data_IF_213936385904
#
_entry.id   IF_213936385904
#
_cell.length_a   1.000
_cell.length_b   1.000
_cell.length_c   1.000
_cell.angle_alpha   90.00
_cell.angle_beta   90.00
_cell.angle_gamma   90.00
#
_symmetry.space_group_name_H-M   'P 1'
#
loop_
_entity.id
_entity.type
_entity.pdbx_description
1 polymer ?
#
# COMPACT_ATOMS: atom_id res chain seq x y z
N UNK A 1 -23.18 29.29 -57.53
CA UNK A 1 -23.04 28.26 -57.16
C UNK A 1 -21.94 28.10 -56.76
N UNK A 2 -20.58 28.56 -55.34
CA UNK A 2 -19.89 27.87 -54.79
C UNK A 2 -19.95 27.25 -53.49
N UNK A 3 -19.35 26.17 -53.44
CA UNK A 3 -19.52 25.23 -52.39
C UNK A 3 -18.83 25.74 -51.21
N UNK A 4 -18.77 26.00 -49.72
CA UNK A 4 -17.89 26.70 -49.15
C UNK A 4 -16.73 25.01 -48.77
N UNK A 5 -15.60 26.18 -48.45
CA UNK A 5 -14.50 25.12 -48.06
C UNK A 5 -14.42 24.58 -46.41
N UNK A 6 -14.78 23.23 -45.67
CA UNK A 6 -14.66 22.72 -45.05
C UNK A 6 -13.28 23.15 -44.13
N UNK A 7 -13.32 23.70 -43.25
CA UNK A 7 -11.49 23.59 -42.18
C UNK A 7 -11.78 22.91 -41.75
N UNK A 8 -10.75 22.40 -41.80
CA UNK A 8 -9.79 21.34 -41.30
C UNK A 8 -9.97 21.51 -39.55
N UNK A 9 -10.54 20.85 -39.16
CA UNK A 9 -10.34 21.66 -37.60
C UNK A 9 -9.50 20.20 -36.99
N UNK A 10 -8.04 20.63 -36.70
CA UNK A 10 -7.12 19.96 -36.53
C UNK A 10 -7.06 19.15 -34.86
N UNK A 11 -7.75 18.34 -34.77
CA UNK A 11 -8.32 17.42 -33.44
C UNK A 11 -6.44 17.24 -33.06
N UNK A 12 -5.77 18.06 -32.22
CA UNK A 12 -4.83 17.92 -31.16
C UNK A 12 -5.60 17.05 -30.26
N UNK A 13 -5.60 15.44 -30.52
CA UNK A 13 -5.94 14.82 -29.64
C UNK A 13 -4.39 14.53 -28.37
N UNK A 14 -4.07 15.89 -28.12
CA UNK A 14 -3.57 15.64 -26.59
C UNK A 14 -3.75 14.41 -26.17
N UNK A 15 -3.76 13.57 -25.63
CA UNK A 15 -3.48 12.10 -24.79
C UNK A 15 -2.97 12.73 -23.54
N UNK A 16 -4.05 13.60 -22.63
CA UNK A 16 -4.39 13.72 -21.51
C UNK A 16 -4.19 12.31 -20.68
N UNK A 17 -2.75 12.15 -20.04
CA UNK A 17 -2.38 11.13 -19.46
C UNK A 17 -2.72 11.53 -18.48
N UNK A 18 -4.05 10.91 -17.07
CA UNK A 18 -4.32 10.92 -15.86
C UNK A 18 -3.54 10.75 -15.36
N UNK A 19 -2.52 10.70 -14.41
CA UNK A 19 -1.73 9.73 -13.59
C UNK A 19 -2.75 8.83 -12.83
N UNK A 20 -2.77 8.01 -12.82
CA UNK A 20 -3.63 6.85 -11.90
C UNK A 20 -3.52 7.00 -10.30
N UNK A 21 -2.44 7.08 -10.14
CA UNK A 21 -1.79 7.42 -8.37
C UNK A 21 -1.52 9.03 -8.76
N UNK A 22 -2.00 9.98 -7.43
CA UNK A 22 -1.51 11.23 -7.28
C UNK A 22 0.21 11.16 -6.66
N UNK A 23 0.89 12.33 -6.59
CA UNK A 23 2.18 12.03 -5.85
C UNK A 23 1.85 11.90 -4.44
N UNK A 24 1.06 12.56 -3.93
CA UNK A 24 0.79 12.46 -2.39
C UNK A 24 0.94 11.10 -1.76
N UNK A 25 -0.07 9.70 -2.65
CA UNK A 25 -0.32 8.66 -2.89
C UNK A 25 0.92 7.86 -2.89
N UNK A 26 1.65 8.00 -3.51
CA UNK A 26 3.03 7.34 -4.13
C UNK A 26 4.34 7.67 -3.67
N UNK A 27 3.79 9.08 -2.49
CA UNK A 27 5.45 9.27 -1.43
C UNK A 27 5.01 8.89 -0.73
N UNK A 28 3.14 8.96 0.14
CA UNK A 28 3.28 7.60 1.44
C UNK A 28 3.40 6.33 0.90
N UNK A 29 3.16 5.65 0.22
CA UNK A 29 3.35 4.46 -0.28
C UNK A 29 4.48 4.20 -0.51
N UNK A 30 5.97 4.83 -1.16
CA UNK A 30 7.07 4.50 -1.41
C UNK A 30 7.85 4.99 0.30
N UNK A 31 7.43 6.05 1.07
CA UNK A 31 8.29 6.68 2.59
C UNK A 31 7.90 4.87 3.30
N UNK A 32 6.20 4.85 3.54
CA UNK A 32 5.71 3.53 4.23
C UNK A 32 6.69 2.48 3.40
N UNK A 33 6.89 1.61 2.47
CA UNK A 33 6.84 0.53 2.40
C UNK A 33 8.48 0.54 2.77
N UNK A 34 9.31 1.56 2.62
CA UNK A 34 10.55 1.81 3.08
C UNK A 34 10.83 1.64 4.62
N UNK A 35 9.85 2.24 5.46
CA UNK A 35 10.07 1.87 6.95
C UNK A 35 9.88 0.46 6.97
N UNK A 36 8.24 -0.06 5.89
CA UNK A 36 8.02 -1.38 6.79
C UNK A 36 9.40 -2.36 6.34
N UNK A 37 9.91 -2.37 4.88
CA UNK A 37 11.05 -3.02 4.91
C UNK A 37 11.69 -3.45 5.72
N UNK A 38 12.22 -1.90 6.42
CA UNK A 38 13.36 -1.66 7.61
C UNK A 38 12.64 -2.29 8.31
N UNK A 39 11.72 -2.29 8.97
CA UNK A 39 11.18 -3.21 10.23
C UNK A 39 10.71 -4.83 10.30
N UNK A 40 10.97 -4.94 9.04
CA UNK A 40 10.90 -6.49 8.49
C UNK A 40 12.09 -7.38 8.90
N UNK A 41 13.24 -6.10 8.19
CA UNK A 41 14.88 -6.53 7.92
C UNK A 41 14.94 -6.40 9.92
N UNK A 42 15.19 -5.68 10.56
CA UNK A 42 15.42 -5.17 11.73
C UNK A 42 14.34 -6.15 13.05
N UNK A 43 13.21 -6.43 12.49
CA UNK A 43 12.34 -7.53 13.24
C UNK A 43 13.00 -9.10 13.50
N UNK A 44 13.65 -8.99 12.01
CA UNK A 44 13.71 -10.79 11.51
C UNK A 44 15.16 -10.50 12.50
N UNK A 45 16.35 -9.74 12.58
CA UNK A 45 17.40 -10.08 13.04
C UNK A 45 17.10 -10.17 14.63
N UNK A 46 16.14 -9.33 14.92
CA UNK A 46 15.66 -9.19 16.52
C UNK A 46 15.01 -11.09 17.22
N UNK A 47 14.23 -11.11 16.37
CA UNK A 47 13.65 -12.65 16.47
C UNK A 47 14.34 -13.73 16.18
N UNK A 48 15.44 -13.87 15.22
CA UNK A 48 16.17 -15.41 14.69
C UNK A 48 17.33 -15.64 15.45
N UNK A 49 17.51 -15.98 16.52
CA UNK A 49 18.70 -16.13 17.29
C UNK A 49 20.02 -16.43 16.05
N UNK A 50 19.63 -17.27 14.94
CA UNK A 50 20.92 -17.35 14.28
C UNK A 50 21.08 -16.48 13.10
N UNK A 51 20.57 -15.16 13.87
CA UNK A 51 21.43 -14.02 12.95
C UNK A 51 21.96 -13.11 13.73
N UNK A 52 22.10 -13.19 15.21
CA UNK A 52 22.74 -13.07 15.82
C UNK A 52 24.30 -12.96 15.73
N UNK A 53 24.81 -13.20 15.20
CA UNK A 53 26.38 -13.29 14.42
C UNK A 53 26.53 -12.18 13.55
N UNK A 54 25.46 -11.82 12.85
CA UNK A 54 25.58 -10.84 11.80
C UNK A 54 25.17 -9.54 12.16
N UNK A 55 24.73 -9.39 13.50
CA UNK A 55 24.58 -8.38 14.26
C UNK A 55 25.36 -7.39 15.15
N UNK A 56 25.90 -6.91 14.46
CA UNK A 56 27.29 -6.02 15.08
C UNK A 56 27.10 -5.05 16.49
N UNK A 57 26.42 -4.40 16.40
CA UNK A 57 25.17 -3.64 17.55
C UNK A 57 23.72 -3.94 17.58
N UNK A 58 23.37 -4.82 18.38
CA UNK A 58 21.77 -4.98 18.87
C UNK A 58 21.39 -3.53 19.28
N UNK A 59 22.36 -2.99 20.19
CA UNK A 59 21.38 -1.55 20.48
C UNK A 59 20.62 -0.89 19.21
N UNK A 60 21.77 -0.35 18.47
CA UNK A 60 21.54 0.10 17.16
C UNK A 60 20.55 -0.36 16.28
N UNK A 61 20.21 -1.84 16.32
CA UNK A 61 19.13 -2.41 15.53
C UNK A 61 17.79 -2.16 15.99
N UNK A 62 17.32 -2.46 17.74
CA UNK A 62 16.48 -2.00 18.55
C UNK A 62 16.38 -0.07 18.29
N UNK A 63 17.15 0.13 17.98
CA UNK A 63 17.03 1.86 17.95
C UNK A 63 16.25 1.81 16.49
N UNK A 64 16.94 1.82 15.43
CA UNK A 64 16.63 1.88 14.40
C UNK A 64 14.91 1.15 14.06
N UNK A 65 14.94 0.26 14.63
CA UNK A 65 13.91 -0.65 14.68
C UNK A 65 12.41 0.47 15.42
N UNK A 66 12.56 0.87 16.66
CA UNK A 66 11.55 2.00 17.22
C UNK A 66 11.64 3.05 16.42
N UNK A 67 12.63 3.73 15.96
CA UNK A 67 12.74 4.84 14.84
C UNK A 67 11.95 4.35 13.95
N UNK A 68 12.04 3.46 13.12
CA UNK A 68 10.80 2.90 11.87
C UNK A 68 9.84 2.69 12.47
N UNK A 69 9.36 2.26 13.37
CA UNK A 69 8.08 2.06 13.74
C UNK A 69 7.02 3.36 13.96
N UNK A 70 8.01 4.22 14.64
CA UNK A 70 7.48 5.47 14.92
C UNK A 70 6.82 6.35 13.18
N UNK A 71 8.24 6.08 12.07
CA UNK A 71 8.06 7.08 11.14
C UNK A 71 7.30 6.37 9.97
N UNK A 72 6.85 4.55 10.14
CA UNK A 72 5.74 4.04 9.33
C UNK A 72 4.50 4.57 8.72
N UNK A 73 3.93 5.38 10.28
CA UNK A 73 2.41 5.80 10.18
C UNK A 73 2.92 7.24 9.80
N UNK A 74 3.88 8.23 9.63
CA UNK A 74 4.12 9.61 10.18
C UNK A 74 4.03 10.02 8.62
N UNK A 75 3.90 9.52 7.42
CA UNK A 75 3.96 9.77 5.50
C UNK A 75 2.50 10.37 5.74
N UNK A 76 1.43 8.82 6.61
CA UNK A 76 -0.10 9.36 6.40
C UNK A 76 -0.37 10.44 6.77
N UNK A 77 -0.02 10.42 8.30
CA UNK A 77 -0.29 11.76 8.87
C UNK A 77 0.03 12.83 8.64
N UNK A 78 1.28 13.03 8.00
CA UNK A 78 2.03 14.25 7.38
C UNK A 78 0.76 14.92 6.33
N UNK A 79 0.77 13.82 5.40
CA UNK A 79 -0.02 14.21 4.08
C UNK A 79 -1.42 14.53 4.53
N UNK A 80 -1.77 13.98 5.39
CA UNK A 80 -3.54 13.99 5.48
C UNK A 80 -3.58 15.41 6.41
N UNK A 81 -2.47 16.18 6.95
CA UNK A 81 -2.60 17.64 7.50
C UNK A 81 -1.93 18.55 6.47
N UNK A 82 -0.45 18.28 5.23
CA UNK A 82 -0.13 19.10 4.92
C UNK A 82 -0.33 19.41 3.08
N UNK A 83 -0.73 18.09 2.95
CA UNK A 83 -0.78 17.86 1.41
C UNK A 83 -1.19 19.05 0.76
N UNK A 84 -1.02 19.25 -0.34
CA UNK A 84 -1.86 20.31 -1.22
C UNK A 84 -2.78 19.75 -1.90
N UNK A 85 -2.79 18.48 -2.31
CA UNK A 85 -3.98 17.85 -3.03
C UNK A 85 -4.90 16.89 -1.91
N UNK A 86 -4.89 17.24 -0.80
CA UNK A 86 -5.54 16.75 0.46
C UNK A 86 -7.11 16.55 0.34
N UNK A 87 -8.08 17.45 -0.15
CA UNK A 87 -9.17 16.63 -0.87
C UNK A 87 -9.02 16.01 -1.76
N UNK A 88 -8.70 15.61 -2.60
CA UNK A 88 -8.75 14.41 -3.19
C UNK A 88 -8.29 13.27 -2.43
N UNK A 89 -6.94 13.42 -2.17
CA UNK A 89 -6.31 11.88 -0.95
C UNK A 89 -7.45 11.61 -0.40
N UNK A 90 -8.33 12.40 0.57
CA UNK A 90 -9.47 12.12 1.60
C UNK A 90 -10.27 11.94 0.75
N UNK A 91 -10.82 11.77 -0.64
CA UNK A 91 -11.88 11.29 -1.48
C UNK A 91 -11.21 9.85 -2.17
N UNK A 92 -10.02 9.83 -1.99
CA UNK A 92 -9.57 8.58 -2.57
C UNK A 92 -8.78 7.55 -1.55
N UNK A 93 -8.71 7.73 0.11
CA UNK A 93 -9.21 6.51 1.14
C UNK A 93 -10.41 6.76 1.37
N UNK A 94 -11.62 7.30 1.36
CA UNK A 94 -12.59 7.00 1.40
C UNK A 94 -13.04 6.09 0.28
N UNK A 95 -12.84 6.11 -0.95
CA UNK A 95 -13.15 5.24 -2.15
C UNK A 95 -12.84 3.45 -1.33
N UNK A 96 -11.36 3.60 -1.08
CA UNK A 96 -10.55 2.63 -0.49
C UNK A 96 -11.34 1.95 0.77
N UNK A 97 -11.14 2.98 2.06
CA UNK A 97 -12.39 2.23 2.83
C UNK A 97 -13.71 1.88 2.62
N UNK A 98 -14.54 2.08 1.78
CA UNK A 98 -15.73 2.38 1.39
C UNK A 98 -16.02 0.45 0.73
N UNK A 99 -16.93 -0.19 0.95
CA UNK A 99 -16.97 -1.83 0.50
C UNK A 99 -18.32 -1.54 0.33
N UNK A 100 -17.97 -2.29 -1.19
CA UNK A 100 -19.81 -1.97 -2.58
C UNK A 100 -19.75 -3.74 -1.81
N UNK A 101 -21.37 -3.85 -2.49
CA UNK A 101 -22.18 -5.81 -2.31
C UNK A 101 -21.67 -5.92 -2.98
N UNK A 102 -20.62 -5.54 -4.28
CA UNK A 102 -19.59 -6.27 -5.38
C UNK A 102 -18.57 -6.78 -4.39
N UNK A 103 -17.72 -6.10 -3.63
CA UNK A 103 -16.96 -6.14 -2.33
C UNK A 103 -17.07 -7.34 -2.02
N UNK A 104 -18.19 -7.66 -1.26
CA UNK A 104 -18.26 -8.54 -0.29
C UNK A 104 -19.29 -9.61 -0.93
N UNK A 105 -19.24 -9.39 -2.14
CA UNK A 105 -19.31 -11.29 -2.68
C UNK A 105 -18.23 -11.68 -3.26
N UNK A 106 -17.54 -10.99 -4.13
CA UNK A 106 -15.88 -11.08 -4.11
C UNK A 106 -15.50 -12.15 -3.36
N UNK A 107 -15.80 -11.34 -1.77
CA UNK A 107 -15.05 -12.26 -0.25
C UNK A 107 -15.82 -13.30 -0.47
N UNK A 108 -17.30 -13.42 -0.45
CA UNK A 108 -18.07 -14.99 0.28
C UNK A 108 -17.54 -15.99 -1.12
N UNK A 109 -17.48 -15.66 -2.43
CA UNK A 109 -16.74 -16.49 -3.34
C UNK A 109 -15.28 -17.20 -3.19
N UNK A 110 -14.80 -16.55 -1.78
CA UNK A 110 -13.42 -17.49 -1.85
C UNK A 110 -12.29 -16.69 -2.29
N UNK A 111 -12.86 -15.13 -2.39
CA UNK A 111 -11.56 -14.52 -2.93
C UNK A 111 -11.46 -14.89 -4.17
N UNK A 112 -12.03 -16.03 -4.92
CA UNK A 112 -11.74 -15.63 -6.73
C UNK A 112 -11.85 -14.76 -8.01
N UNK A 113 -10.71 -14.72 -8.52
CA UNK A 113 -10.26 -13.49 -9.58
C UNK A 113 -11.09 -12.97 -10.25
N UNK A 114 -12.57 -13.95 -10.64
CA UNK A 114 -13.61 -14.20 -11.68
C UNK A 114 -14.72 -12.66 -10.84
N UNK A 115 -14.19 -11.20 -10.68
CA UNK A 115 -15.07 -10.62 -10.28
C UNK A 115 -15.10 -8.74 -10.77
N UNK A 116 -15.43 -8.44 -11.52
CA UNK A 116 -15.48 -6.86 -12.27
C UNK A 116 -14.98 -6.10 -11.19
N UNK A 117 -13.84 -5.06 -11.78
CA UNK A 117 -13.81 -4.15 -10.26
C UNK A 117 -14.24 -3.09 -10.60
N UNK A 118 -15.34 -3.01 -9.54
CA UNK A 118 -16.60 -2.14 -9.78
C UNK A 118 -15.30 -0.59 -8.72
N UNK A 119 -15.02 -0.04 -9.45
CA UNK A 119 -14.45 1.20 -9.23
C UNK A 119 -12.84 1.21 -9.42
N UNK A 120 -12.15 2.13 -8.80
CA UNK A 120 -10.46 2.76 -8.89
C UNK A 120 -9.87 1.00 -8.43
N UNK A 121 -10.11 0.81 -7.48
CA UNK A 121 -9.55 0.09 -6.72
C UNK A 121 -10.61 -1.32 -6.47
N UNK A 122 -9.82 -2.68 -6.64
CA UNK A 122 -10.41 -3.95 -6.71
C UNK A 122 -10.25 -4.34 -5.07
N UNK A 123 -11.78 -5.37 -5.02
CA UNK A 123 -11.60 -6.06 -3.64
C UNK A 123 -10.15 -6.07 -3.01
N UNK A 124 -9.56 -6.67 -3.57
CA UNK A 124 -8.19 -7.48 -3.36
C UNK A 124 -7.21 -6.19 -2.56
N UNK A 125 -6.64 -5.23 -3.57
CA UNK A 125 -6.54 -3.94 -3.17
C UNK A 125 -7.20 -3.15 -2.37
N UNK A 126 -8.38 -2.85 -1.78
CA UNK A 126 -9.11 -2.68 -0.61
C UNK A 126 -8.85 -3.16 0.80
N UNK A 127 -9.00 -4.81 0.50
CA UNK A 127 -8.74 -5.70 1.57
C UNK A 127 -7.24 -5.49 2.08
N UNK A 128 -6.47 -5.57 1.12
CA UNK A 128 -5.08 -5.24 1.23
C UNK A 128 -4.81 -4.56 1.97
N UNK A 129 -5.11 -2.85 2.00
CA UNK A 129 -4.49 -1.64 1.95
C UNK A 129 -5.35 -1.67 3.77
N UNK A 130 -6.73 -2.23 3.76
CA UNK A 130 -6.92 -2.25 5.49
C UNK A 130 -6.02 -3.04 6.03
N UNK A 131 -5.94 -4.09 5.63
CA UNK A 131 -5.30 -5.21 6.76
C UNK A 131 -3.61 -4.48 6.80
N UNK A 132 -2.98 -3.78 5.43
CA UNK A 132 -1.49 -3.49 6.38
C UNK A 132 -1.84 -1.85 7.17
N UNK A 133 -3.05 -1.57 6.94
CA UNK A 133 -3.15 0.15 7.65
C UNK A 133 -3.32 0.02 9.57
N UNK A 134 -4.14 -1.78 9.12
CA UNK A 134 -5.18 -2.00 10.52
C UNK A 134 -3.92 -2.35 11.27
N UNK A 135 -3.01 -3.41 10.80
CA UNK A 135 -2.08 -4.03 11.45
C UNK A 135 -0.43 -2.74 11.41
N UNK A 136 -0.26 -2.06 10.76
CA UNK A 136 0.75 -1.52 11.56
C UNK A 136 0.16 -0.89 12.69
N UNK A 137 -0.92 0.06 12.27
CA UNK A 137 -1.43 0.30 13.67
C UNK A 137 -1.18 -0.63 15.07
N UNK A 138 -1.72 -1.45 15.28
CA UNK A 138 -1.50 -2.20 16.28
C UNK A 138 -0.34 -3.10 15.91
N UNK A 139 0.71 -2.94 15.34
CA UNK A 139 2.13 -3.02 15.19
C UNK A 139 2.77 -1.98 16.51
N UNK A 140 2.51 -1.03 16.03
CA UNK A 140 3.13 0.07 16.67
C UNK A 140 2.46 0.47 17.89
N UNK A 141 1.28 -0.24 18.21
CA UNK A 141 0.74 -0.09 19.54
C UNK A 141 1.41 -1.32 20.52
N UNK A 142 1.54 -2.40 20.02
CA UNK A 142 2.51 -3.33 20.45
C UNK A 142 3.89 -3.31 20.89
N UNK A 143 4.20 -2.81 19.92
CA UNK A 143 5.72 -1.97 19.89
C UNK A 143 6.07 -0.77 20.90
N UNK A 144 5.31 -0.16 21.34
CA UNK A 144 4.81 1.44 22.45
C UNK A 144 4.91 0.42 23.47
N UNK A 145 4.32 -0.52 24.06
CA UNK A 145 3.36 -1.13 25.60
C UNK A 145 5.08 -2.55 25.63
N UNK A 146 6.16 -2.45 24.52
CA UNK A 146 7.00 -3.29 24.44
C UNK A 146 8.22 -2.25 24.98
N UNK A 147 8.58 -1.29 23.93
CA UNK A 147 9.89 -0.01 24.07
C UNK A 147 9.62 0.82 25.10
N UNK A 148 8.78 1.24 25.57
CA UNK A 148 7.91 2.13 26.59
C UNK A 148 8.17 1.18 28.28
N UNK A 149 8.88 2.26 29.03
CA UNK A 149 8.79 1.73 30.57
C UNK A 149 7.59 1.97 31.11
N UNK A 150 5.75 1.85 30.55
CA UNK A 150 4.92 1.75 31.11
C UNK A 150 4.55 0.92 31.76
N UNK A 151 4.53 1.23 33.19
CA UNK A 151 4.07 -0.04 34.81
C UNK A 151 2.57 -0.13 34.04
N UNK A 152 2.75 -1.53 33.38
CA UNK A 152 1.51 -2.40 33.09
C UNK A 152 1.78 -3.77 33.22
N UNK A 153 0.93 -4.12 33.61
CA UNK A 153 0.62 -6.01 34.37
C UNK A 153 1.69 -6.29 33.54
N UNK A 154 2.23 -7.89 33.63
CA UNK A 154 3.34 -8.78 33.16
C UNK A 154 2.43 -9.40 31.80
N UNK A 155 0.59 -9.67 32.17
CA UNK A 155 0.07 -10.39 31.18
C UNK A 155 -0.22 -9.37 30.06
N UNK A 156 -0.24 -7.97 30.93
CA UNK A 156 -0.38 -7.06 28.66
C UNK A 156 1.16 -6.71 28.36
N UNK A 157 2.21 -7.14 28.76
CA UNK A 157 3.45 -7.13 27.94
C UNK A 157 3.38 -8.34 27.19
N UNK A 158 3.41 -9.66 28.11
CA UNK A 158 3.20 -11.10 27.21
C UNK A 158 2.26 -10.76 26.42
N UNK A 159 1.08 -9.87 26.38
CA UNK A 159 0.10 -10.03 25.31
C UNK A 159 0.67 -8.83 24.40
N UNK A 160 1.23 -8.08 24.63
CA UNK A 160 1.69 -7.66 23.89
C UNK A 160 3.05 -8.15 22.46
N UNK A 161 4.07 -8.51 23.26
CA UNK A 161 4.75 -9.28 22.84
C UNK A 161 3.76 -10.73 21.53
N UNK A 162 3.41 -11.30 22.46
CA UNK A 162 2.41 -12.45 21.43
C UNK A 162 2.32 -12.00 20.18
N UNK A 163 1.32 -10.78 20.36
CA UNK A 163 0.68 -9.96 19.07
C UNK A 163 1.58 -9.40 18.30
N UNK A 164 2.45 -9.04 18.76
CA UNK A 164 3.85 -8.45 18.07
C UNK A 164 4.27 -9.34 16.95
N UNK A 165 4.70 -10.55 17.50
CA UNK A 165 5.49 -11.79 16.92
C UNK A 165 4.60 -12.18 16.19
N UNK A 166 2.89 -12.95 15.93
CA UNK A 166 2.12 -13.17 15.59
C UNK A 166 1.82 -12.34 14.10
N UNK A 167 1.91 -10.45 14.50
CA UNK A 167 1.69 -9.41 13.51
C UNK A 167 2.91 -9.78 12.40
N UNK A 168 4.50 -9.68 12.70
CA UNK A 168 5.46 -9.95 12.21
C UNK A 168 5.28 -11.42 10.95
N UNK A 169 4.84 -12.11 11.78
CA UNK A 169 4.51 -13.80 10.51
C UNK A 169 3.00 -12.95 9.69
N UNK A 170 2.25 -12.57 10.28
CA UNK A 170 0.85 -12.38 9.15
C UNK A 170 1.75 -11.46 8.01
N UNK A 171 1.84 -10.63 8.55
CA UNK A 171 2.05 -9.44 7.82
C UNK A 171 3.51 -10.05 7.04
N UNK A 172 4.23 -10.64 7.05
CA UNK A 172 5.36 -11.00 6.21
C UNK A 172 4.66 -12.16 5.02
N UNK A 173 3.92 -12.50 5.22
CA UNK A 173 3.15 -13.70 4.11
C UNK A 173 2.26 -12.96 3.77
N UNK A 174 2.10 -11.98 3.84
CA UNK A 174 0.93 -10.97 3.57
C UNK A 174 1.63 -9.96 2.60
N UNK A 175 2.64 -9.81 2.89
CA UNK A 175 3.60 -8.82 2.20
C UNK A 175 4.50 -9.54 0.75
N UNK A 176 4.63 -11.07 1.13
CA UNK A 176 5.48 -11.40 0.00
C UNK A 176 4.08 -12.53 -1.09
N UNK A 177 2.56 -12.00 -0.72
CA UNK A 177 1.96 -12.38 -1.72
C UNK A 177 1.47 -11.23 -2.25
N UNK A 178 1.83 -10.00 -1.95
CA UNK A 178 1.57 -8.45 -2.32
C UNK A 178 2.70 -8.23 -3.56
N UNK A 179 3.71 -8.74 -3.19
CA UNK A 179 4.69 -8.65 -3.94
C UNK A 179 4.94 -9.61 -4.94
N UNK A 180 4.64 -10.74 -5.01
CA UNK A 180 3.93 -11.61 -6.09
C UNK A 180 3.28 -11.34 -7.06
N UNK A 181 2.19 -10.66 -6.55
CA UNK A 181 0.66 -10.15 -7.34
C UNK A 181 1.14 -8.95 -8.07
N UNK A 182 2.55 -7.96 -7.53
CA UNK A 182 2.74 -6.68 -8.65
C UNK A 182 3.41 -7.50 -9.66
N UNK A 183 4.59 -8.44 -9.42
CA UNK A 183 5.38 -9.12 -10.51
C UNK A 183 4.88 -9.98 -11.65
N UNK A 184 3.46 -10.27 -11.01
CA UNK A 184 3.02 -11.32 -12.34
C UNK A 184 1.96 -10.20 -12.71
N UNK A 185 1.30 -9.09 -12.69
CA UNK A 185 0.95 -8.01 -12.91
C UNK A 185 1.77 -6.82 -13.94
N UNK A 186 2.07 -7.05 -15.22
CA UNK A 186 3.51 -6.33 -15.51
C UNK A 186 2.37 -4.82 -16.30
N UNK A 187 3.13 -3.80 -15.59
CA UNK A 187 2.38 -2.48 -15.31
C UNK A 187 2.21 -1.96 -13.79
N UNK A 188 1.62 -2.83 -12.74
CA UNK A 188 1.43 -2.33 -11.91
C UNK A 188 2.62 -1.62 -11.17
N UNK A 189 4.24 -2.09 -11.32
CA UNK A 189 5.00 -1.34 -10.75
C UNK A 189 5.26 -0.04 -11.35
N UNK A 190 4.94 0.33 -12.28
CA UNK A 190 5.20 1.40 -13.69
C UNK A 190 4.20 2.69 -13.30
N UNK A 191 3.14 1.87 -12.99
CA UNK A 191 2.11 2.73 -12.34
C UNK A 191 2.58 3.15 -10.63
N UNK A 192 2.99 2.59 -9.68
CA UNK A 192 3.48 3.28 -9.00
C UNK A 192 4.48 4.29 -8.53
N UNK A 193 5.15 3.76 -9.54
CA UNK A 193 6.70 4.78 -9.39
C UNK A 193 6.87 5.38 -10.47
N UNK A 194 5.88 5.58 -11.56
CA UNK A 194 5.72 7.37 -12.54
C UNK A 194 4.57 7.45 -12.31
N UNK A 195 3.75 7.09 -11.65
CA UNK A 195 1.90 7.69 -11.85
C UNK A 195 1.62 7.32 -13.26
N UNK A 196 1.76 7.02 -14.17
CA UNK A 196 1.51 6.61 -15.45
C UNK A 196 0.76 5.37 -15.48
N UNK A 197 -0.24 5.38 -16.44
CA UNK A 197 -1.01 4.34 -16.85
C UNK A 197 -0.38 4.27 -17.95
N UNK A 198 -0.18 3.10 -17.75
CA UNK A 198 0.35 1.95 -19.95
C UNK A 198 -0.96 1.98 -20.36
N UNK A 199 -0.39 2.32 -21.84
CA UNK A 199 -1.36 2.46 -22.58
C UNK A 199 -2.19 1.40 -22.88
N UNK A 200 -4.06 1.41 -22.32
CA UNK A 200 -4.64 0.04 -22.40
C UNK A 200 -4.82 0.08 -23.71
N UNK A 201 -3.95 -1.84 -23.73
CA UNK A 201 -4.21 -1.89 -24.90
C UNK A 201 -5.46 -2.23 -25.96
N UNK A 202 -6.52 -0.88 -25.66
CA UNK A 202 -7.67 -0.93 -26.44
C UNK A 202 -6.92 -0.71 -28.01
N UNK A 203 -6.78 -1.80 -28.21
CA UNK A 203 -6.25 -1.71 -30.48
C UNK A 203 -6.03 -3.06 -30.58
N UNK A 204 -7.11 -4.32 -30.23
CA UNK A 204 -6.52 -5.50 -31.35
C UNK A 204 -7.50 -6.20 -31.77
N UNK A 205 -8.86 -5.01 -31.56
CA UNK A 205 -10.48 -5.80 -31.99
C UNK A 205 -10.89 -4.76 -32.77
N UNK A 206 -10.52 -3.70 -33.48
CA UNK A 206 -10.68 -2.97 -34.59
C UNK A 206 -10.23 -3.20 -35.99
N UNK A 207 -9.57 -4.16 -35.93
CA UNK A 207 -8.93 -4.81 -37.28
C UNK A 207 -8.79 -6.12 -37.58
N UNK A 208 -9.66 -6.89 -37.46
CA UNK A 208 -9.96 -7.89 -38.12
C UNK A 208 -11.40 -8.00 -38.18
N UNK A 209 -12.02 -8.11 -39.55
CA UNK A 209 -13.29 -8.49 -40.05
C UNK A 209 -14.22 -6.98 -39.86
#
# INVERSE_FOLDING_TARGET
MGYPEVRGHNDHSTTSFTPRFILSERLIHWSTAVCFVTLLLTGSLLYFPALAPVVGDRGLIVEVHIYAGFLVLLPLVLAMIYSPSYSELRLRLLELGTWSEADRDWLKRRMKVDGPSNGRFNAGQKLNGAFFLSSLIAMCLTGLVMGLYIPLPLSARQGATFLHDIGFYLMTIVFLGHIFMVIRHRGSFSEMTFGKESPKLEHRVAKRQ
#
